data_IF_443715327885
#
_entry.id   IF_443715327885
#
_cell.length_a   1.000
_cell.length_b   1.000
_cell.length_c   1.000
_cell.angle_alpha   90.00
_cell.angle_beta   90.00
_cell.angle_gamma   90.00
#
_symmetry.space_group_name_H-M   'P 1'
#
loop_
_entity.id
_entity.type
_entity.pdbx_description
1 polymer ?
#
# COMPACT_ATOMS: atom_id res chain seq x y z
N UNK A 1 -3.39 3.61 17.72
CA UNK A 1 -2.77 2.92 16.47
C UNK A 1 -4.12 4.09 15.75
N UNK A 2 -3.47 4.68 14.80
CA UNK A 2 -4.09 5.93 13.98
C UNK A 2 -4.90 5.19 13.23
N UNK A 3 -6.35 5.74 12.66
CA UNK A 3 -7.11 5.25 11.46
C UNK A 3 -6.73 5.75 10.26
N UNK A 4 -7.39 5.16 9.53
CA UNK A 4 -7.39 5.71 7.94
C UNK A 4 -8.41 6.05 8.01
N UNK A 5 -8.47 7.63 7.78
CA UNK A 5 -9.46 8.45 7.73
C UNK A 5 -10.66 8.50 6.58
N UNK A 6 -11.44 9.12 6.26
CA UNK A 6 -11.79 9.50 4.79
C UNK A 6 -11.55 10.57 4.03
N UNK A 7 -10.87 11.52 4.82
CA UNK A 7 -9.54 12.09 3.99
C UNK A 7 -8.23 11.49 3.46
N UNK A 8 -7.97 10.51 3.74
CA UNK A 8 -7.03 9.27 3.43
C UNK A 8 -7.80 8.95 2.29
N UNK A 9 -9.15 8.41 2.34
CA UNK A 9 -9.84 7.61 1.42
C UNK A 9 -10.05 8.29 0.22
N UNK A 10 -10.70 9.77 -0.01
CA UNK A 10 -10.83 10.90 -0.53
C UNK A 10 -9.48 10.69 -1.53
N UNK A 11 -8.10 11.00 -0.91
CA UNK A 11 -7.10 11.38 -1.75
C UNK A 11 -6.51 10.31 -2.18
N UNK A 12 -6.69 8.93 -1.72
CA UNK A 12 -6.44 7.92 -2.67
C UNK A 12 -7.28 7.64 -4.17
N UNK A 13 -8.86 7.85 -3.94
CA UNK A 13 -9.51 7.77 -4.96
C UNK A 13 -9.17 8.99 -5.73
N UNK A 14 -8.70 9.89 -5.37
CA UNK A 14 -8.08 11.50 -6.33
C UNK A 14 -7.13 10.79 -6.94
N UNK A 15 -6.14 10.61 -6.49
CA UNK A 15 -5.00 9.69 -7.29
C UNK A 15 -4.72 8.98 -7.88
N UNK A 16 -5.60 7.71 -7.06
CA UNK A 16 -5.28 6.45 -7.67
C UNK A 16 -4.26 5.58 -7.78
N UNK A 17 -2.91 6.15 -6.80
CA UNK A 17 -1.36 5.73 -6.95
C UNK A 17 -0.74 6.12 -5.49
N UNK A 18 -0.05 5.24 -5.18
CA UNK A 18 0.90 6.04 -4.48
C UNK A 18 2.34 5.32 -3.94
N UNK A 19 3.27 5.21 -3.16
CA UNK A 19 4.60 4.86 -3.51
C UNK A 19 4.35 3.99 -2.21
N UNK A 20 5.06 2.60 -2.13
CA UNK A 20 5.38 1.84 -1.07
C UNK A 20 7.11 1.14 -0.73
N UNK A 21 7.41 2.50 0.52
CA UNK A 21 8.45 2.21 0.82
C UNK A 21 8.78 0.81 1.88
N UNK A 22 9.92 -0.12 1.24
CA UNK A 22 10.25 -1.37 1.94
C UNK A 22 11.81 -1.08 2.38
N UNK A 23 11.96 -2.33 3.18
CA UNK A 23 13.79 -2.25 3.63
C UNK A 23 13.74 -3.66 3.61
N UNK A 24 15.14 -3.56 3.24
CA UNK A 24 15.61 -5.50 3.69
C UNK A 24 15.18 -5.85 4.79
N UNK A 25 15.93 -6.52 5.53
CA UNK A 25 16.28 -7.04 7.04
C UNK A 25 18.01 -6.58 7.28
N UNK A 26 18.72 -6.17 6.28
CA UNK A 26 19.77 -5.32 6.75
C UNK A 26 19.37 -3.87 6.54
N UNK A 27 18.20 -3.13 6.54
CA UNK A 27 18.05 -2.03 6.09
C UNK A 27 17.97 -1.17 4.53
N UNK A 28 18.21 -2.14 3.71
CA UNK A 28 18.76 -1.63 2.53
C UNK A 28 17.26 -0.90 1.92
N UNK A 29 17.02 -0.06 1.50
CA UNK A 29 15.44 0.62 1.47
C UNK A 29 15.52 0.44 -0.39
N UNK A 30 14.05 0.43 -0.38
CA UNK A 30 13.48 0.09 -1.65
C UNK A 30 11.73 0.89 -1.92
N UNK A 31 11.47 1.01 -3.10
CA UNK A 31 10.39 2.06 -3.21
C UNK A 31 9.93 1.33 -4.19
N UNK A 32 8.28 1.25 -4.75
CA UNK A 32 7.55 0.68 -5.68
C UNK A 32 6.26 1.32 -5.69
N UNK A 33 5.82 2.16 -6.86
CA UNK A 33 4.22 2.58 -7.17
C UNK A 33 3.29 1.08 -7.34
N UNK A 34 2.78 1.89 -6.40
CA UNK A 34 0.98 1.00 -6.52
C UNK A 34 0.10 1.50 -6.64
N UNK A 35 -0.88 1.04 -8.22
CA UNK A 35 -1.98 1.82 -8.22
C UNK A 35 -2.99 0.86 -7.75
N UNK A 36 -2.93 -0.78 -7.06
CA UNK A 36 -4.00 -1.75 -7.01
C UNK A 36 -4.30 -1.42 -5.45
N UNK A 37 -4.28 -0.14 -5.01
CA UNK A 37 -4.79 0.23 -3.29
C UNK A 37 -6.18 -0.21 -2.99
N UNK A 38 -6.69 -0.98 -1.69
CA UNK A 38 -7.51 -1.09 -1.70
C UNK A 38 -7.72 -0.70 -0.03
N UNK A 39 -8.65 0.14 -0.10
CA UNK A 39 -9.16 0.19 1.56
C UNK A 39 -10.23 -0.62 2.26
N UNK A 40 -9.85 -1.56 3.11
CA UNK A 40 -10.47 -2.44 3.48
C UNK A 40 -11.53 -1.84 4.57
N UNK A 41 -11.18 -1.59 5.80
CA UNK A 41 -11.21 -1.29 7.15
C UNK A 41 -10.64 -0.06 7.48
N UNK A 42 -11.16 0.89 8.59
CA UNK A 42 -10.03 2.17 9.42
C UNK A 42 -8.77 1.35 9.71
N UNK A 43 -8.06 0.49 9.39
CA UNK A 43 -6.81 -0.27 9.82
C UNK A 43 -6.47 -1.04 8.50
N UNK A 44 -6.47 -0.94 7.66
CA UNK A 44 -6.48 -1.95 6.79
C UNK A 44 -6.44 -1.95 5.49
N UNK A 45 -5.54 -1.75 4.78
CA UNK A 45 -4.77 -1.51 3.19
C UNK A 45 -4.30 -2.48 2.52
N UNK A 46 -5.10 -2.59 1.52
CA UNK A 46 -4.34 -4.26 0.67
C UNK A 46 -3.61 -3.45 -0.59
N UNK A 47 -2.40 -4.00 -1.45
CA UNK A 47 -2.35 -3.75 -2.67
C UNK A 47 -1.60 -4.88 -3.47
N UNK A 48 -1.62 -5.34 -4.70
CA UNK A 48 -1.17 -6.21 -5.45
C UNK A 48 -0.08 -6.26 -5.59
N UNK A 49 0.69 -7.53 -5.24
CA UNK A 49 2.14 -7.53 -5.69
C UNK A 49 2.07 -7.88 -7.08
N UNK A 50 1.91 -7.74 -8.69
CA UNK A 50 1.78 -8.05 -9.37
C UNK A 50 3.68 -8.28 -10.29
N UNK A 51 4.45 -7.58 -10.38
CA UNK A 51 5.76 -6.89 -10.55
C UNK A 51 6.82 -6.52 -9.94
N UNK A 52 6.17 -6.59 -8.13
CA UNK A 52 7.33 -6.10 -7.23
C UNK A 52 8.43 -7.04 -6.62
N UNK A 53 9.08 -7.62 -7.20
CA UNK A 53 10.02 -8.94 -6.44
C UNK A 53 10.65 -8.27 -5.63
N UNK A 54 11.70 -6.73 -5.51
CA UNK A 54 12.17 -6.38 -4.40
C UNK A 54 11.24 -6.52 -3.32
N UNK A 55 10.32 -5.36 -3.80
CA UNK A 55 9.17 -5.16 -2.35
C UNK A 55 8.57 -6.45 -2.06
N UNK A 56 8.54 -7.60 -2.61
CA UNK A 56 8.39 -9.17 -2.21
C UNK A 56 8.89 -9.44 -1.46
N UNK A 57 10.33 -9.49 -1.50
CA UNK A 57 11.58 -10.21 -1.05
C UNK A 57 11.57 -9.43 0.19
N UNK A 58 11.27 -8.13 0.41
CA UNK A 58 11.78 -7.29 1.47
C UNK A 58 10.45 -7.66 2.42
N UNK A 59 9.53 -7.81 1.99
CA UNK A 59 8.34 -8.41 2.85
C UNK A 59 7.92 -9.16 3.54
N UNK A 60 8.78 -10.22 2.70
CA UNK A 60 9.34 -11.41 3.43
C UNK A 60 10.09 -11.88 4.55
N UNK A 61 11.24 -10.62 4.52
CA UNK A 61 12.27 -10.58 5.55
C UNK A 61 12.00 -9.93 6.60
N UNK A 62 11.22 -8.74 6.12
CA UNK A 62 11.14 -7.26 7.02
C UNK A 62 9.61 -7.03 6.84
N UNK A 63 8.79 -7.04 7.89
CA UNK A 63 6.97 -6.95 7.32
C UNK A 63 6.77 -5.34 7.61
N UNK A 64 8.20 -4.29 7.79
CA UNK A 64 7.56 -2.94 8.11
C UNK A 64 7.48 -1.90 6.94
N UNK A 65 6.39 -1.51 6.24
CA UNK A 65 5.89 -0.85 4.96
C UNK A 65 5.53 0.60 5.64
N UNK A 66 5.72 1.62 4.61
CA UNK A 66 4.92 3.16 4.37
C UNK A 66 4.66 2.85 3.49
N UNK A 67 3.92 3.44 3.31
CA UNK A 67 2.83 3.90 1.89
C UNK A 67 2.62 6.04 2.11
N UNK A 68 2.89 6.47 0.68
CA UNK A 68 2.68 7.46 0.58
C UNK A 68 2.19 8.12 -0.50
N UNK A 69 1.14 8.79 -0.50
CA UNK A 69 -0.46 9.23 -1.20
C UNK A 69 0.05 10.82 -1.37
N UNK A 70 0.66 11.21 -2.28
CA UNK A 70 0.61 12.90 -2.42
C UNK A 70 -0.07 13.00 -3.86
N UNK A 71 -0.94 14.82 -3.58
CA UNK A 71 -1.58 15.54 -4.24
C UNK A 71 -0.40 16.13 -4.70
N UNK A 72 -0.01 16.49 -5.91
CA UNK A 72 0.87 17.42 -5.82
C UNK A 72 0.58 19.00 -6.90
N UNK A 73 -0.92 18.60 -7.04
CA UNK A 73 -1.28 20.01 -7.47
C UNK A 73 -1.44 20.29 -5.81
N UNK A 74 -1.40 20.20 -4.92
CA UNK A 74 -1.84 20.81 -3.42
C UNK A 74 -0.63 21.19 -2.45
N UNK A 75 0.27 20.28 -2.97
CA UNK A 75 1.48 19.84 -2.48
C UNK A 75 1.08 18.81 -0.86
N UNK A 76 0.06 18.46 -0.48
CA UNK A 76 -0.36 18.09 0.17
C UNK A 76 -0.51 16.09 0.25
N UNK A 77 -0.94 15.48 1.26
CA UNK A 77 -1.19 14.15 1.30
C UNK A 77 -0.97 13.02 2.53
N UNK A 78 -0.90 12.17 2.69
CA UNK A 78 -0.30 11.23 3.97
C UNK A 78 0.53 10.03 3.96
N UNK A 79 0.79 9.80 4.70
CA UNK A 79 1.77 8.57 4.89
C UNK A 79 1.11 8.11 6.02
N UNK A 80 1.12 6.40 5.24
CA UNK A 80 0.68 5.48 6.17
C UNK A 80 1.66 4.50 6.50
N UNK A 81 1.44 3.90 8.08
CA UNK A 81 2.97 3.39 8.48
C UNK A 81 1.98 1.99 8.79
N UNK A 82 3.07 1.15 8.79
CA UNK A 82 2.19 -0.29 9.03
C UNK A 82 2.97 -1.59 9.02
N UNK A 83 2.57 -2.84 8.97
CA UNK A 83 3.29 -4.09 8.94
C UNK A 83 2.48 -4.87 7.96
N UNK A 84 2.80 -5.84 7.25
CA UNK A 84 2.58 -6.36 5.85
C UNK A 84 2.29 -8.34 6.03
N UNK A 85 1.04 -8.37 5.48
CA UNK A 85 1.19 -9.76 5.61
C UNK A 85 1.17 -10.39 3.89
N UNK A 86 1.14 -11.58 3.40
CA UNK A 86 1.57 -11.54 1.87
C UNK A 86 0.36 -13.04 1.82
N UNK A 87 -0.13 -12.94 1.45
CA UNK A 87 -1.08 -14.27 0.70
C UNK A 87 -1.04 -14.58 -0.87
N UNK A 88 -0.55 -16.06 -1.31
CA UNK A 88 -0.65 -16.35 -2.32
C UNK A 88 -2.03 -16.94 -2.37
N UNK A 89 -2.68 -17.01 -2.37
CA UNK A 89 -4.21 -18.33 -2.12
C UNK A 89 -5.00 -17.84 -0.85
N UNK A 90 -6.36 -18.18 -1.32
CA UNK A 90 -7.63 -17.82 -0.32
C UNK A 90 -8.58 -17.26 -0.87
N UNK A 91 -8.93 -16.79 -0.36
CA UNK A 91 -10.60 -16.29 -0.62
C UNK A 91 -10.15 -14.74 -0.88
N UNK A 92 -9.98 -14.19 -0.26
CA UNK A 92 -9.65 -12.15 -0.32
C UNK A 92 -8.34 -12.45 -1.63
N UNK A 93 -7.38 -12.86 -1.87
CA UNK A 93 -6.33 -13.10 -3.12
C UNK A 93 -7.16 -13.71 -4.31
N UNK A 94 -7.87 -14.56 -4.29
CA UNK A 94 -9.14 -14.96 -5.41
C UNK A 94 -9.77 -13.93 -5.98
N UNK A 95 -10.21 -12.98 -5.04
CA UNK A 95 -10.88 -12.11 -5.25
C UNK A 95 -10.14 -10.41 -6.22
N UNK A 96 -9.00 -10.57 -5.52
CA UNK A 96 -8.39 -9.70 -6.11
C UNK A 96 -7.39 -10.08 -7.12
N UNK A 97 -7.09 -11.45 -7.62
CA UNK A 97 -6.78 -11.73 -9.08
C UNK A 97 -8.25 -11.68 -9.62
N UNK A 98 -9.65 -11.83 -9.83
CA UNK A 98 -10.67 -11.67 -10.70
C UNK A 98 -10.55 -10.18 -10.77
N UNK A 99 -10.78 -9.30 -10.10
CA UNK A 99 -10.67 -8.20 -9.96
C UNK A 99 -9.22 -7.55 -11.01
N UNK A 100 -8.58 -7.78 -10.57
CA UNK A 100 -7.62 -7.79 -11.82
C UNK A 100 -7.41 -8.45 -13.02
N UNK A 101 -7.86 -9.19 -13.06
CA UNK A 101 -8.50 -9.87 -14.47
C UNK A 101 -9.22 -9.20 -15.18
N UNK A 102 -10.13 -8.90 -14.82
CA UNK A 102 -11.33 -7.93 -15.08
C UNK A 102 -10.36 -6.56 -15.71
N UNK A 103 -9.57 -5.97 -15.22
CA UNK A 103 -9.01 -4.53 -15.74
C UNK A 103 -7.69 -5.26 -16.46
N UNK A 104 -7.50 -6.22 -17.08
CA UNK A 104 -6.85 -6.56 -18.62
C UNK A 104 -5.09 -6.96 -17.53
N UNK A 105 -5.25 -6.77 -16.10
CA UNK A 105 -3.75 -7.04 -15.81
C UNK A 105 -3.24 -8.43 -15.62
N UNK A 106 -2.16 -9.05 -15.66
CA UNK A 106 -1.78 -10.23 -15.26
C UNK A 106 -2.27 -10.83 -13.36
N UNK A 107 -2.53 -12.00 -13.58
CA UNK A 107 -2.54 -12.46 -12.33
C UNK A 107 -1.07 -11.74 -11.05
N UNK A 108 -1.53 -11.72 -9.87
CA UNK A 108 -0.73 -11.13 -8.80
C UNK A 108 -0.01 -12.36 -8.47
N UNK A 109 1.40 -11.91 -8.07
CA UNK A 109 2.20 -13.04 -7.16
C UNK A 109 1.60 -13.32 -5.39
N UNK A 110 1.08 -12.30 -5.33
CA UNK A 110 0.57 -12.10 -3.79
C UNK A 110 -0.20 -10.92 -3.76
N UNK A 111 -1.29 -11.14 -2.63
CA UNK A 111 -2.49 -10.01 -1.98
C UNK A 111 -1.31 -9.80 -0.99
N UNK A 112 -1.15 -8.41 -0.81
CA UNK A 112 -0.21 -7.67 0.44
C UNK A 112 -1.57 -7.18 1.53
N UNK A 113 -1.40 -7.49 2.07
CA UNK A 113 -2.26 -6.57 3.70
C UNK A 113 -1.25 -6.58 4.22
N UNK A 114 -2.03 -4.66 4.39
CA UNK A 114 -0.92 -3.92 5.37
C UNK A 114 -1.96 -3.82 6.67
N UNK A 115 -1.58 -4.11 7.79
CA UNK A 115 -2.15 -3.23 9.12
C UNK A 115 -1.78 -2.01 9.81
N UNK A 116 -2.07 -0.90 9.48
CA UNK A 116 -2.00 0.67 9.37
C UNK A 116 -1.82 0.74 11.08
N UNK A 117 -0.86 1.32 11.39
CA UNK A 117 -0.59 1.49 13.01
C UNK A 117 -0.41 2.84 12.98
N UNK A 118 -0.12 3.80 12.26
CA UNK A 118 0.38 5.46 12.18
C UNK A 118 -0.18 5.89 10.85
N UNK A 119 -1.16 7.00 10.97
CA UNK A 119 -1.28 8.24 9.69
C UNK A 119 -0.66 9.49 9.95
N UNK A 120 0.20 9.91 9.27
CA UNK A 120 0.85 11.04 9.26
C UNK A 120 -0.06 12.26 8.19
N UNK A 121 -0.30 13.42 8.29
CA UNK A 121 -0.85 14.18 7.22
C UNK A 121 0.55 14.71 6.67
N UNK A 122 0.85 14.99 5.13
CA UNK A 122 1.83 16.05 4.42
C UNK A 122 1.04 16.90 4.19
N UNK A 123 1.23 18.19 4.80
CA UNK A 123 0.54 19.41 3.96
C UNK A 123 1.65 20.65 5.03
N UNK A 124 2.17 21.15 3.49
CA UNK A 124 3.15 22.77 3.54
C UNK A 124 2.69 23.28 4.95
N UNK A 125 3.77 23.53 5.81
CA UNK A 125 3.56 24.43 6.77
C UNK A 125 3.09 23.77 8.24
N UNK A 126 2.59 23.12 8.30
CA UNK A 126 2.46 21.80 10.22
C UNK A 126 3.01 21.08 10.05
N UNK A 127 4.50 20.84 11.24
CA UNK A 127 4.17 19.10 11.87
C UNK A 127 3.39 19.28 13.05
#
# INVERSE_FOLDING_TARGET
MDKITDDVKKILEKIGWGSVATASKDGVPNVSPKGSFKIVDEQTIQFADIFSEHTRKNLSENPHVAIDIVDAETASGYQLKGTATLADSGPLFDAAKEELARMGFPAPKNLVTVTVTEVYSVKPGGS
#
